data_IF_031357683311
#
_entry.id   IF_031357683311
#
_cell.length_a   1.000
_cell.length_b   1.000
_cell.length_c   1.000
_cell.angle_alpha   90.00
_cell.angle_beta   90.00
_cell.angle_gamma   90.00
#
_symmetry.space_group_name_H-M   'P 1'
#
loop_
_entity.id
_entity.type
_entity.pdbx_description
1 polymer ?
#
# COMPACT_ATOMS: atom_id res chain seq x y z
N UNK A 1 19.86 -43.32 4.35
CA UNK A 1 18.85 -42.93 4.18
C UNK A 1 18.18 -41.57 4.71
N UNK A 2 17.95 -41.92 5.97
CA UNK A 2 16.95 -40.49 6.58
C UNK A 2 17.22 -39.14 6.35
N UNK A 3 18.45 -38.67 6.66
CA UNK A 3 18.90 -37.26 6.75
C UNK A 3 18.23 -36.78 4.96
N UNK A 4 18.72 -37.44 4.15
CA UNK A 4 18.85 -37.26 2.84
C UNK A 4 17.22 -36.61 2.07
N UNK A 5 16.16 -37.11 2.98
CA UNK A 5 14.81 -37.03 3.07
C UNK A 5 14.78 -36.15 4.23
N UNK A 6 14.94 -36.37 4.87
CA UNK A 6 14.85 -35.11 6.12
C UNK A 6 14.97 -33.22 5.31
N UNK A 7 16.62 -33.52 4.47
CA UNK A 7 16.74 -32.29 4.37
C UNK A 7 16.04 -31.97 3.25
N UNK A 8 15.23 -32.49 2.25
CA UNK A 8 14.67 -32.23 0.96
C UNK A 8 13.38 -31.97 1.70
N UNK A 9 12.54 -32.79 2.74
CA UNK A 9 11.19 -32.03 3.07
C UNK A 9 11.59 -31.26 3.75
N UNK A 10 12.10 -30.23 4.64
CA UNK A 10 12.64 -29.06 5.20
C UNK A 10 13.00 -28.00 3.82
N UNK A 11 13.30 -28.54 2.96
CA UNK A 11 13.84 -27.31 1.80
C UNK A 11 12.25 -26.98 1.57
N UNK A 12 11.23 -28.25 0.52
CA UNK A 12 9.98 -27.67 0.29
C UNK A 12 9.11 -26.97 1.21
N UNK A 13 8.82 -27.23 2.71
CA UNK A 13 8.02 -26.55 3.27
C UNK A 13 9.11 -25.32 3.27
N UNK A 14 10.33 -24.92 3.36
CA UNK A 14 10.89 -23.66 3.72
C UNK A 14 10.23 -22.88 2.37
N UNK A 15 10.90 -23.45 1.11
CA UNK A 15 10.19 -22.53 -0.05
C UNK A 15 8.45 -22.63 -0.54
N UNK A 16 7.70 -22.95 0.10
CA UNK A 16 6.40 -22.86 -0.04
C UNK A 16 5.79 -21.91 0.93
N UNK A 17 6.72 -21.60 2.34
CA UNK A 17 6.39 -20.49 3.15
C UNK A 17 6.73 -19.26 2.75
N UNK A 18 8.18 -19.04 1.96
CA UNK A 18 8.14 -17.99 1.28
C UNK A 18 7.82 -17.57 -0.23
N UNK A 19 6.96 -18.07 -0.63
CA UNK A 19 6.37 -18.03 -1.75
C UNK A 19 5.06 -17.65 -1.70
N UNK A 20 4.54 -18.20 -0.46
CA UNK A 20 2.99 -17.35 -0.15
C UNK A 20 2.90 -16.26 0.30
N UNK A 21 3.60 -15.02 0.54
CA UNK A 21 3.33 -13.74 1.06
C UNK A 21 2.67 -13.14 -0.24
N UNK A 22 4.20 -12.91 -1.50
CA UNK A 22 4.24 -12.60 -2.47
C UNK A 22 2.74 -13.19 -3.16
N UNK A 23 2.33 -14.25 -3.44
CA UNK A 23 1.52 -14.83 -3.76
C UNK A 23 0.21 -14.18 -3.35
N UNK A 24 -0.12 -13.42 -2.01
CA UNK A 24 -1.28 -12.83 -1.64
C UNK A 24 -1.25 -11.58 -2.10
N UNK A 25 0.27 -11.02 -1.89
CA UNK A 25 0.19 -9.70 -1.97
C UNK A 25 -0.50 -8.61 -2.96
N UNK A 26 -1.32 -8.03 -3.26
CA UNK A 26 -2.44 -7.33 -4.39
C UNK A 26 -1.20 -6.36 -5.18
N UNK A 27 -1.62 -6.66 -6.49
CA UNK A 27 -0.93 -5.44 -7.25
C UNK A 27 -2.11 -4.44 -7.45
N UNK A 28 -1.38 -3.16 -7.57
CA UNK A 28 -1.27 -1.89 -7.82
C UNK A 28 -0.52 -1.39 -9.04
N UNK A 29 0.11 -2.06 -9.94
CA UNK A 29 0.76 -1.72 -10.87
C UNK A 29 -0.22 -1.11 -12.09
N UNK A 30 0.38 -0.51 -12.98
CA UNK A 30 -0.93 -0.06 -14.42
C UNK A 30 -1.47 -1.63 -14.89
N UNK A 31 -0.88 -2.78 -14.61
CA UNK A 31 -0.93 -3.80 -15.21
C UNK A 31 -1.76 -4.99 -14.20
N UNK A 32 -2.60 -4.28 -13.10
CA UNK A 32 -2.77 -5.44 -12.18
C UNK A 32 -4.45 -5.41 -12.89
N UNK A 33 -4.57 -6.45 -11.96
CA UNK A 33 -5.75 -7.09 -12.26
C UNK A 33 -7.02 -6.08 -11.86
N UNK A 34 -8.38 -5.91 -12.37
CA UNK A 34 -9.08 -5.06 -12.10
C UNK A 34 -9.42 -5.06 -11.57
N UNK A 35 -10.02 -4.55 -9.82
CA UNK A 35 -10.21 -4.64 -8.89
C UNK A 35 -11.95 -4.36 -8.66
N UNK A 36 -12.45 -5.88 -8.44
CA UNK A 36 -13.78 -5.74 -8.33
C UNK A 36 -14.46 -5.61 -7.42
N UNK A 37 -16.09 -4.58 -7.06
CA UNK A 37 -16.80 -3.75 -5.84
C UNK A 37 -17.51 -5.15 -5.24
N UNK A 38 -17.69 -4.82 -4.23
CA UNK A 38 -17.22 -3.77 -3.65
C UNK A 38 -15.66 -4.96 -2.90
N UNK A 39 -14.74 -3.31 -3.03
CA UNK A 39 -13.47 -4.04 -2.87
C UNK A 39 -12.81 -5.21 -1.17
N UNK A 40 -12.19 -6.04 -1.90
CA UNK A 40 -12.53 -7.05 -0.49
C UNK A 40 -11.05 -6.89 0.63
N UNK A 41 -10.67 -6.13 0.64
CA UNK A 41 -9.52 -5.60 1.24
C UNK A 41 -10.23 -4.51 2.04
N UNK A 42 -11.27 -4.13 1.81
CA UNK A 42 -12.33 -3.04 2.66
C UNK A 42 -12.96 -3.63 3.57
N UNK A 43 -12.79 -3.94 5.05
CA UNK A 43 -13.49 -4.71 5.45
C UNK A 43 -14.33 -3.94 6.96
N UNK A 44 -15.25 -4.38 7.34
CA UNK A 44 -15.82 -4.09 8.27
C UNK A 44 -15.82 -4.74 9.96
N UNK A 45 -15.06 -4.60 10.57
CA UNK A 45 -14.44 -5.54 12.17
C UNK A 45 -15.79 -5.23 13.28
N UNK A 46 -15.83 -3.68 13.15
CA UNK A 46 -17.57 -3.82 14.27
C UNK A 46 -18.84 -3.65 13.33
N UNK A 47 -19.99 -4.03 13.66
CA UNK A 47 -21.16 -3.66 13.32
C UNK A 47 -21.51 -2.73 13.16
N UNK A 48 -21.21 -2.01 14.53
CA UNK A 48 -21.66 -0.50 14.34
C UNK A 48 -21.30 0.50 13.48
N UNK A 49 -20.51 -0.05 13.19
CA UNK A 49 -19.95 0.94 11.81
C UNK A 49 -20.46 0.63 9.76
N UNK A 50 -21.27 1.52 9.75
CA UNK A 50 -22.39 1.53 8.63
C UNK A 50 -21.54 2.03 7.28
N UNK A 51 -20.83 2.44 7.14
CA UNK A 51 -19.87 3.84 6.11
C UNK A 51 -19.04 2.97 5.40
N UNK A 52 -18.79 1.41 5.23
CA UNK A 52 -18.03 0.71 4.26
C UNK A 52 -19.16 1.59 2.72
N UNK A 53 -17.78 2.50 2.02
CA UNK A 53 -17.83 2.34 0.93
C UNK A 53 -18.54 1.39 -0.34
N UNK A 54 -19.22 0.93 -0.88
CA UNK A 54 -19.45 -0.30 -1.76
C UNK A 54 -18.83 -0.32 -3.25
N UNK A 55 -18.54 1.12 -3.47
CA UNK A 55 -18.18 0.95 -5.43
C UNK A 55 -16.87 1.89 -5.26
N UNK A 56 -15.95 1.79 -4.31
CA UNK A 56 -14.77 2.53 -4.65
C UNK A 56 -13.88 1.54 -4.28
N UNK A 57 -12.43 1.87 -5.44
CA UNK A 57 -11.14 0.37 -4.68
C UNK A 57 -10.53 1.31 -3.89
N UNK A 58 -9.58 0.10 -3.09
CA UNK A 58 -7.98 1.22 -2.75
C UNK A 58 -7.16 1.68 -4.25
N UNK A 59 -6.88 2.86 -3.97
CA UNK A 59 -5.97 3.35 -5.13
C UNK A 59 -5.01 3.41 -4.45
N UNK A 60 -3.65 3.60 -4.65
CA UNK A 60 -2.42 3.77 -4.50
C UNK A 60 -1.83 4.61 -5.11
N UNK A 61 -1.87 5.93 -4.38
CA UNK A 61 -1.41 7.61 -5.23
C UNK A 61 0.17 7.73 -5.44
N UNK A 62 1.28 7.03 -4.66
CA UNK A 62 2.65 7.10 -4.76
C UNK A 62 3.58 5.79 -4.28
N UNK A 63 4.55 5.95 -4.43
CA UNK A 63 5.65 5.55 -4.43
C UNK A 63 6.96 6.40 -4.02
N UNK A 64 7.94 5.17 -3.65
CA UNK A 64 9.55 5.96 -3.48
C UNK A 64 9.47 6.79 -2.18
N UNK A 65 8.76 6.77 -1.37
CA UNK A 65 8.95 7.08 0.10
C UNK A 65 9.99 6.24 0.79
N UNK A 66 10.99 6.15 1.85
CA UNK A 66 11.09 5.15 2.82
C UNK A 66 10.33 5.73 3.72
N UNK A 67 9.26 6.23 3.59
CA UNK A 67 8.71 5.90 5.09
C UNK A 67 7.88 7.11 5.29
N UNK A 68 6.25 7.33 4.53
CA UNK A 68 5.59 8.35 4.52
C UNK A 68 4.69 8.31 5.86
N UNK A 69 4.79 9.27 6.25
CA UNK A 69 3.93 9.48 7.69
C UNK A 69 3.27 10.82 7.26
N UNK A 70 2.39 11.38 8.25
CA UNK A 70 2.08 12.88 8.72
C UNK A 70 0.74 13.18 7.47
N UNK A 71 -0.08 12.09 7.34
CA UNK A 71 -1.14 12.87 5.48
C UNK A 71 -1.67 13.98 6.15
N UNK A 72 -2.07 15.15 5.56
CA UNK A 72 -2.61 16.45 6.17
C UNK A 72 -3.38 16.85 4.77
N UNK A 73 -4.66 16.77 4.53
CA UNK A 73 -5.33 17.26 3.78
C UNK A 73 -5.60 18.95 3.91
N UNK A 74 -5.49 19.43 2.57
CA UNK A 74 -5.99 20.98 2.82
C UNK A 74 -7.23 21.31 1.12
N UNK A 75 -8.36 21.43 1.97
CA UNK A 75 -9.53 21.26 1.39
C UNK A 75 -9.96 22.85 -0.05
N UNK A 76 -9.33 23.56 0.57
CA UNK A 76 -9.73 24.86 -0.03
C UNK A 76 -8.11 24.64 -1.19
N UNK A 77 -7.07 24.21 -1.11
CA UNK A 77 -6.23 23.68 -2.14
C UNK A 77 -6.18 22.92 -2.71
N UNK A 78 -7.13 21.99 -2.63
CA UNK A 78 -7.43 20.28 -2.82
C UNK A 78 -6.02 19.81 -3.30
N UNK A 79 -5.39 19.51 -1.78
CA UNK A 79 -4.26 18.86 -2.41
C UNK A 79 -4.09 18.05 -0.77
N UNK A 80 -3.33 16.67 -0.71
CA UNK A 80 -2.80 15.85 -0.05
C UNK A 80 -1.50 16.23 0.37
N UNK A 81 -0.93 16.71 2.05
CA UNK A 81 0.63 16.35 2.29
C UNK A 81 0.91 15.03 2.67
N UNK A 82 1.92 14.75 3.14
CA UNK A 82 2.72 13.58 3.71
C UNK A 82 4.14 13.71 3.95
N UNK A 83 5.47 13.63 5.19
CA UNK A 83 6.24 13.38 5.10
C UNK A 83 7.05 12.03 4.96
N UNK A 84 8.18 12.51 3.93
CA UNK A 84 9.13 11.08 3.95
C UNK A 84 9.90 11.22 4.78
N UNK A 85 10.33 10.98 6.45
CA UNK A 85 11.38 11.49 7.36
C UNK A 85 12.54 11.19 7.27
N UNK A 86 12.89 10.13 6.66
CA UNK A 86 13.89 9.63 6.39
C UNK A 86 15.11 10.42 5.54
N UNK A 87 14.02 11.14 4.30
CA UNK A 87 14.67 12.06 3.45
C UNK A 87 14.45 13.31 3.49
N UNK A 88 13.83 13.73 5.12
CA UNK A 88 13.94 15.25 5.31
C UNK A 88 12.84 16.19 4.63
N UNK A 89 12.31 15.42 4.17
CA UNK A 89 11.28 16.31 3.13
C UNK A 89 9.74 16.10 3.23
N UNK A 90 8.95 16.98 3.04
CA UNK A 90 7.22 16.95 2.89
C UNK A 90 7.10 16.76 1.08
N UNK A 91 5.96 15.99 0.47
CA UNK A 91 5.80 15.70 -0.53
C UNK A 91 4.02 16.07 -0.81
N UNK A 92 3.82 16.57 -1.95
CA UNK A 92 2.04 17.25 -1.74
C UNK A 92 1.61 16.34 -3.48
N UNK A 93 0.92 15.77 -3.02
CA UNK A 93 -0.47 15.05 -3.90
C UNK A 93 -1.12 16.31 -4.69
N UNK A 94 -1.50 17.02 -5.80
CA UNK A 94 -2.83 17.41 -6.43
C UNK A 94 -3.52 16.74 -6.77
N UNK A 95 -5.16 17.02 -6.42
CA UNK A 95 -6.08 16.68 -6.66
C UNK A 95 -6.75 16.35 -8.09
N UNK A 96 -6.42 17.61 -8.85
CA UNK A 96 -6.87 18.11 -10.39
C UNK A 96 -6.22 17.42 -11.35
N UNK A 97 -4.35 16.88 -10.97
CA UNK A 97 -4.14 15.69 -11.98
C UNK A 97 -3.68 14.97 -11.72
N UNK A 98 -3.30 14.54 -10.48
CA UNK A 98 -2.48 13.90 -9.63
C UNK A 98 -1.21 13.33 -9.08
N UNK A 99 -0.80 15.21 -9.72
CA UNK A 99 0.34 14.78 -9.72
C UNK A 99 0.78 15.14 -7.97
N UNK A 100 2.65 14.54 -8.00
CA UNK A 100 3.04 14.47 -6.63
C UNK A 100 4.71 15.69 -6.97
N UNK A 101 4.74 16.07 -5.99
CA UNK A 101 5.55 17.13 -6.05
C UNK A 101 6.37 16.44 -5.00
N UNK A 102 7.66 16.42 -4.53
CA UNK A 102 9.13 16.31 -3.88
C UNK A 102 9.61 17.37 -3.55
N UNK A 103 9.67 17.56 -2.28
CA UNK A 103 9.97 18.78 -2.02
C UNK A 103 9.59 19.85 -2.02
N UNK A 104 8.09 19.78 -1.51
CA UNK A 104 7.21 20.58 -1.36
C UNK A 104 7.34 21.53 -0.19
N UNK A 105 7.86 20.67 0.72
CA UNK A 105 8.59 21.66 2.02
C UNK A 105 10.03 20.96 2.74
N UNK A 106 11.20 21.34 2.54
CA UNK A 106 12.30 21.11 3.33
C UNK A 106 12.20 21.85 5.03
N UNK A 107 11.87 20.99 6.02
CA UNK A 107 12.38 21.29 7.37
C UNK A 107 13.95 21.12 7.13
N UNK A 108 14.24 22.12 7.70
CA UNK A 108 15.96 22.61 7.81
C UNK A 108 16.58 21.35 8.59
#
# INVERSE_FOLDING_TARGET
MARRRFLGAAATVAAGTAMAADAFARSFGPDAEPVRYPDPDVVVLDKRFRYKLGNTPIMRLYRGTLWAEGPAWNAVGRYLLWSDIPNNEQLRWLEEDGHVSRRFRSPS
#
